data_IF_785416057816
#
_entry.id   IF_785416057816
#
_cell.length_a   1.000
_cell.length_b   1.000
_cell.length_c   1.000
_cell.angle_alpha   90.00
_cell.angle_beta   90.00
_cell.angle_gamma   90.00
#
_symmetry.space_group_name_H-M   'P 1'
#
loop_
_entity.id
_entity.type
_entity.pdbx_description
1 polymer ?
#
# COMPACT_ATOMS: atom_id res chain seq x y z
N UNK A 1 -13.13 8.44 -22.37
CA UNK A 1 -12.00 8.66 -20.69
C UNK A 1 -12.63 8.12 -19.63
N UNK A 2 -12.20 6.62 -19.41
CA UNK A 2 -12.15 6.39 -17.87
C UNK A 2 -11.98 6.22 -17.04
N UNK A 3 -12.32 7.59 -16.16
CA UNK A 3 -11.87 7.96 -14.75
C UNK A 3 -11.93 7.01 -13.75
N UNK A 4 -10.88 6.93 -12.97
CA UNK A 4 -10.76 5.97 -11.60
C UNK A 4 -12.33 6.06 -10.61
N UNK A 5 -12.95 5.40 -10.22
CA UNK A 5 -13.79 5.15 -9.25
C UNK A 5 -13.49 4.97 -8.30
N UNK A 6 -13.84 6.08 -7.18
CA UNK A 6 -13.72 5.67 -5.76
C UNK A 6 -15.03 5.40 -5.10
N UNK A 7 -15.51 4.18 -4.63
CA UNK A 7 -16.39 3.50 -3.58
C UNK A 7 -16.00 3.78 -2.33
N UNK A 8 -16.72 4.89 -1.55
CA UNK A 8 -16.82 5.30 -0.21
C UNK A 8 -17.12 4.93 0.42
N UNK A 9 -17.08 3.80 1.88
CA UNK A 9 -18.07 3.98 2.88
C UNK A 9 -18.43 5.08 4.22
N UNK A 10 -19.21 5.15 4.47
CA UNK A 10 -19.76 6.04 5.11
C UNK A 10 -18.61 6.90 6.56
N UNK A 11 -18.14 8.18 6.20
CA UNK A 11 -17.16 8.37 7.35
C UNK A 11 -15.52 7.52 6.86
N UNK A 12 -15.69 7.27 5.27
CA UNK A 12 -13.91 6.89 5.04
C UNK A 12 -13.62 7.89 4.13
N UNK A 13 -12.32 8.17 5.59
CA UNK A 13 -11.04 9.33 5.03
C UNK A 13 -10.26 8.86 3.18
N UNK A 14 -9.76 9.44 2.75
CA UNK A 14 -8.70 9.26 1.89
C UNK A 14 -8.22 10.29 1.57
N UNK A 15 -6.77 10.23 1.33
CA UNK A 15 -5.60 11.56 0.50
C UNK A 15 -5.81 11.59 -0.59
N UNK A 16 -6.17 12.63 -1.14
CA UNK A 16 -5.85 12.94 -2.16
C UNK A 16 -5.03 14.46 -2.96
N UNK A 17 -4.32 14.00 -3.42
CA UNK A 17 -2.87 15.04 -3.97
C UNK A 17 -2.80 16.08 -2.58
N UNK A 18 -3.09 15.39 -1.15
CA UNK A 18 -2.49 16.19 0.03
C UNK A 18 -3.73 16.82 0.68
N UNK A 19 -4.59 16.38 0.19
CA UNK A 19 -6.62 16.79 0.40
C UNK A 19 -6.77 15.72 1.33
N UNK A 20 -7.29 16.14 2.26
CA UNK A 20 -7.96 14.57 2.91
C UNK A 20 -9.24 14.84 2.98
N UNK A 21 -10.09 14.11 2.47
CA UNK A 21 -11.28 13.95 2.34
C UNK A 21 -11.90 12.91 2.95
N UNK A 22 -13.38 13.44 3.85
CA UNK A 22 -14.34 12.31 4.77
C UNK A 22 -15.47 12.20 3.56
N UNK A 23 -15.89 11.03 3.44
CA UNK A 23 -17.07 10.81 2.82
C UNK A 23 -18.17 11.00 3.70
N UNK A 24 -19.28 11.52 3.46
CA UNK A 24 -20.57 11.53 4.19
C UNK A 24 -21.05 10.48 5.08
N UNK A 25 -21.98 10.79 5.77
CA UNK A 25 -23.20 9.32 6.57
C UNK A 25 -23.37 8.42 5.52
N UNK A 26 -23.66 9.06 4.08
CA UNK A 26 -24.23 7.35 3.13
C UNK A 26 -22.92 7.16 2.59
N UNK A 27 -22.97 5.70 1.86
CA UNK A 27 -21.79 5.46 0.93
C UNK A 27 -22.04 6.74 -0.60
N UNK A 28 -21.02 6.65 -1.04
CA UNK A 28 -20.83 7.39 -2.10
C UNK A 28 -20.09 7.05 -3.13
N UNK A 29 -20.04 7.60 -4.51
CA UNK A 29 -18.58 7.00 -5.39
C UNK A 29 -17.99 8.62 -6.10
N UNK A 30 -17.20 8.55 -5.73
CA UNK A 30 -16.22 9.81 -6.08
C UNK A 30 -15.40 9.40 -7.80
N UNK A 31 -15.81 9.92 -8.74
CA UNK A 31 -15.15 9.53 -10.02
C UNK A 31 -13.83 10.94 -9.98
N UNK A 32 -12.96 10.47 -10.19
CA UNK A 32 -11.09 10.68 -10.29
C UNK A 32 -11.41 11.57 -11.94
N UNK A 33 -11.23 12.23 -12.40
CA UNK A 33 -11.02 13.04 -13.55
C UNK A 33 -9.77 13.03 -14.04
N UNK A 34 -8.99 13.70 -12.69
CA UNK A 34 -6.96 13.65 -13.14
C UNK A 34 -6.73 12.82 -13.36
N UNK A 35 -5.92 12.09 -14.45
CA UNK A 35 -4.48 11.22 -14.73
C UNK A 35 -3.95 10.83 -13.60
N UNK A 36 -3.90 9.90 -13.50
CA UNK A 36 -2.32 9.48 -12.39
C UNK A 36 -2.33 10.14 -10.93
N UNK A 37 -3.63 10.75 -10.46
CA UNK A 37 -3.42 11.27 -9.21
C UNK A 37 -3.09 10.02 -8.28
N UNK A 38 -2.62 11.16 -7.13
CA UNK A 38 -2.02 9.99 -5.97
C UNK A 38 -3.22 9.59 -4.82
N UNK A 39 -3.49 8.86 -4.60
CA UNK A 39 -4.47 8.52 -3.88
C UNK A 39 -4.00 7.72 -2.68
N UNK A 40 -4.67 7.84 -1.25
CA UNK A 40 -4.08 6.61 -0.61
C UNK A 40 -5.05 6.87 0.44
N UNK A 41 -5.93 5.54 0.71
CA UNK A 41 -7.22 5.09 1.59
C UNK A 41 -6.48 5.52 3.00
N UNK A 42 -7.19 6.11 3.86
CA UNK A 42 -6.50 6.31 5.62
C UNK A 42 -6.63 5.14 5.88
N UNK A 43 -7.73 4.21 6.01
CA UNK A 43 -7.62 2.88 6.42
C UNK A 43 -6.28 1.93 6.08
N UNK A 44 -5.95 2.22 4.91
CA UNK A 44 -4.89 1.65 4.50
C UNK A 44 -3.32 2.18 4.57
N UNK A 45 -3.15 3.14 5.41
CA UNK A 45 -2.08 3.96 5.58
C UNK A 45 -1.69 3.28 7.12
N UNK A 46 -0.37 3.22 7.45
CA UNK A 46 0.75 3.02 8.56
C UNK A 46 1.33 4.26 8.51
N UNK A 47 1.17 4.35 10.12
CA UNK A 47 1.61 5.55 10.61
C UNK A 47 3.22 5.27 10.84
N UNK A 48 4.20 6.15 11.13
CA UNK A 48 5.62 6.19 10.54
C UNK A 48 5.79 5.70 11.54
N UNK A 49 5.59 5.74 13.09
CA UNK A 49 5.65 4.75 14.39
C UNK A 49 5.63 3.39 14.53
N UNK A 50 4.44 2.98 13.32
CA UNK A 50 4.02 1.43 13.84
C UNK A 50 4.88 1.04 12.41
N UNK A 51 6.31 1.52 11.80
CA UNK A 51 6.86 1.62 10.79
C UNK A 51 8.43 0.44 11.27
N UNK A 52 8.03 -0.75 11.81
CA UNK A 52 9.04 -1.16 13.42
C UNK A 52 8.87 -2.91 12.44
N UNK A 53 8.74 -3.18 11.67
CA UNK A 53 8.59 -4.60 10.90
C UNK A 53 9.01 -4.05 9.18
N UNK A 54 10.06 -5.43 8.24
CA UNK A 54 10.12 -5.83 7.69
C UNK A 54 8.90 -4.94 6.60
N UNK A 55 7.78 -5.68 6.58
CA UNK A 55 6.50 -5.52 5.59
C UNK A 55 6.33 -3.98 5.90
N UNK A 56 5.63 -3.80 6.69
CA UNK A 56 5.30 -2.11 6.96
C UNK A 56 6.45 -1.19 6.71
N UNK A 57 8.00 -1.74 6.84
CA UNK A 57 8.79 -0.69 5.53
C UNK A 57 8.27 -0.49 4.50
N UNK A 58 8.18 -1.77 3.80
CA UNK A 58 7.79 -2.21 2.75
C UNK A 58 6.75 -1.44 2.34
N UNK A 59 5.36 -1.45 2.80
CA UNK A 59 4.38 -0.41 2.69
C UNK A 59 4.85 0.87 3.04
N UNK A 60 4.98 0.97 3.98
CA UNK A 60 5.92 2.41 4.13
C UNK A 60 6.21 3.55 3.12
N UNK A 61 6.72 2.79 2.19
CA UNK A 61 7.85 3.35 1.28
C UNK A 61 6.98 3.23 -0.05
N UNK A 62 5.48 2.87 -0.30
CA UNK A 62 4.58 2.66 -1.09
C UNK A 62 3.99 3.64 -0.81
N UNK A 63 3.41 3.62 0.48
CA UNK A 63 2.56 4.58 0.78
C UNK A 63 3.00 5.94 0.58
N UNK A 64 4.40 6.52 0.96
CA UNK A 64 5.37 7.70 0.52
C UNK A 64 4.87 8.24 -1.02
N UNK A 65 4.72 7.69 -1.94
CA UNK A 65 4.47 7.64 -3.35
C UNK A 65 3.06 8.17 -3.23
N UNK A 66 2.01 7.51 -3.09
CA UNK A 66 0.66 7.62 -2.53
C UNK A 66 0.06 8.40 -2.05
N UNK A 67 0.77 9.56 -1.21
CA UNK A 67 0.71 10.86 -0.55
C UNK A 67 1.35 11.75 -0.85
N UNK A 68 2.33 11.33 -2.44
CA UNK A 68 2.92 12.55 -2.65
C UNK A 68 4.37 12.96 -2.22
N UNK A 69 4.43 12.10 -1.57
CA UNK A 69 6.25 12.40 -0.19
C UNK A 69 7.37 12.28 -0.83
N UNK A 70 7.23 10.90 -1.66
CA UNK A 70 8.63 10.69 -2.62
C UNK A 70 7.74 10.29 -4.11
N UNK A 71 8.77 10.56 -5.07
CA UNK A 71 8.27 10.08 -6.96
C UNK A 71 8.33 8.67 -6.60
N UNK A 72 7.65 8.45 -7.45
CA UNK A 72 7.80 6.97 -7.78
C UNK A 72 9.24 6.25 -8.56
N UNK A 73 9.81 6.99 -9.05
CA UNK A 73 11.55 6.68 -9.96
C UNK A 73 12.23 6.38 -8.32
N UNK A 74 12.47 7.38 -7.36
CA UNK A 74 13.10 7.44 -6.40
C UNK A 74 12.42 5.98 -5.60
N UNK A 75 11.63 5.60 -4.92
CA UNK A 75 10.54 4.53 -4.43
C UNK A 75 10.65 2.98 -4.76
N UNK A 76 10.87 3.25 -6.14
CA UNK A 76 10.96 1.67 -7.23
C UNK A 76 11.80 1.22 -6.81
N UNK A 77 13.10 1.40 -6.77
CA UNK A 77 14.40 0.33 -6.44
C UNK A 77 14.27 0.17 -4.80
N UNK A 78 13.88 1.21 -4.15
CA UNK A 78 13.85 0.41 -2.41
C UNK A 78 12.34 -0.54 -2.83
N UNK A 79 11.32 -0.45 -2.88
CA UNK A 79 10.57 -1.31 -2.92
C UNK A 79 10.68 -3.28 -3.31
N UNK A 80 11.36 -2.61 -4.37
CA UNK A 80 11.75 -4.08 -5.11
C UNK A 80 12.75 -4.64 -4.20
N UNK A 81 13.71 -4.12 -3.69
CA UNK A 81 14.42 -4.64 -2.98
C UNK A 81 13.87 -5.18 -1.85
N UNK A 82 13.25 -4.27 -1.16
CA UNK A 82 12.53 -4.57 -0.04
C UNK A 82 11.15 -6.06 -0.33
N UNK A 83 10.83 -5.93 -1.44
CA UNK A 83 10.35 -7.28 -2.02
C UNK A 83 11.33 -8.39 -2.00
N UNK A 84 12.31 -8.17 -2.46
CA UNK A 84 13.15 -9.58 -2.78
C UNK A 84 13.84 -9.58 -1.74
N UNK A 85 13.90 -9.32 -0.47
CA UNK A 85 14.29 -9.33 0.99
C UNK A 85 13.20 -10.22 1.93
N UNK A 86 11.90 -9.44 1.44
CA UNK A 86 11.00 -10.48 2.43
C UNK A 86 11.11 -11.74 1.35
N UNK A 87 11.10 -12.09 0.24
CA UNK A 87 10.99 -13.11 -0.70
C UNK A 87 11.92 -14.25 -0.32
N UNK A 88 13.29 -14.12 0.73
CA UNK A 88 13.91 -14.52 1.24
C UNK A 88 13.34 -15.40 2.22
N UNK A 89 12.98 -14.64 3.45
CA UNK A 89 11.71 -14.82 4.67
C UNK A 89 10.70 -15.55 5.08
N UNK A 90 9.51 -14.95 3.83
CA UNK A 90 8.33 -15.40 3.67
C UNK A 90 8.12 -16.58 2.36
N UNK A 91 8.23 -17.71 2.66
CA UNK A 91 8.71 -19.10 1.80
C UNK A 91 7.23 -19.35 1.57
N UNK A 92 6.35 -19.29 1.83
CA UNK A 92 5.15 -19.93 2.06
C UNK A 92 4.13 -19.52 0.82
N UNK A 93 3.66 -20.64 -0.17
CA UNK A 93 2.90 -20.43 -1.08
C UNK A 93 2.12 -19.05 -1.18
N UNK A 94 1.24 -18.23 -0.28
CA UNK A 94 0.67 -17.39 -0.01
C UNK A 94 1.37 -16.15 0.02
N UNK A 95 2.49 -16.11 0.79
CA UNK A 95 3.50 -14.78 0.46
C UNK A 95 4.13 -14.61 -0.65
N UNK A 96 4.45 -15.74 -1.47
CA UNK A 96 4.88 -15.54 -2.83
C UNK A 96 4.02 -14.95 -4.00
N UNK A 97 2.63 -15.74 -3.38
CA UNK A 97 2.15 -15.11 -4.21
C UNK A 97 1.61 -13.32 -3.88
N UNK A 98 1.61 -13.26 -3.02
CA UNK A 98 1.57 -11.28 -2.70
C UNK A 98 2.58 -11.20 -3.21
N UNK A 99 3.65 -11.08 -3.11
CA UNK A 99 5.08 -10.75 -3.18
C UNK A 99 5.11 -10.45 -4.70
N UNK A 100 5.14 -11.61 -5.67
CA UNK A 100 4.65 -11.71 -6.98
C UNK A 100 3.48 -10.53 -7.75
N UNK A 101 2.87 -10.57 -6.86
CA UNK A 101 1.62 -9.19 -7.35
C UNK A 101 1.82 -7.82 -6.87
N UNK A 102 3.10 -7.80 -5.82
CA UNK A 102 3.31 -6.92 -5.28
C UNK A 102 4.39 -6.20 -6.33
N UNK A 103 5.16 -7.13 -6.68
CA UNK A 103 6.50 -6.86 -8.05
C UNK A 103 5.70 -6.26 -9.01
N UNK A 104 4.59 -7.02 -9.86
CA UNK A 104 4.13 -6.58 -11.13
C UNK A 104 3.78 -5.53 -11.13
N UNK A 105 2.72 -5.15 -9.66
CA UNK A 105 2.15 -3.62 -9.74
C UNK A 105 3.26 -2.63 -9.01
N UNK A 106 4.46 -2.90 -8.67
CA UNK A 106 5.46 -1.80 -8.75
C UNK A 106 6.35 -1.60 -10.29
N UNK A 107 6.46 -2.49 -10.71
CA UNK A 107 6.69 -2.89 -12.41
C UNK A 107 6.09 -1.86 -12.92
N UNK A 108 4.93 -1.79 -13.07
CA UNK A 108 3.76 -1.08 -14.00
C UNK A 108 3.47 0.34 -13.41
N UNK A 109 3.70 0.64 -11.94
CA UNK A 109 3.66 1.88 -11.47
C UNK A 109 2.28 2.12 -10.83
N UNK A 110 1.77 0.77 -10.42
CA UNK A 110 0.62 0.76 -9.48
C UNK A 110 0.59 0.61 -8.41
N UNK A 111 1.03 1.74 -7.35
CA UNK A 111 1.63 1.37 -5.98
C UNK A 111 0.71 1.48 -5.23
N UNK A 112 -0.73 1.96 -5.38
CA UNK A 112 -1.78 1.54 -4.16
C UNK A 112 -2.15 -0.26 -4.81
N UNK A 113 -2.13 -1.11 -5.53
CA UNK A 113 -2.09 -2.48 -5.78
C UNK A 113 -1.00 -2.93 -5.06
N UNK A 114 0.48 -2.86 -5.31
CA UNK A 114 1.16 -3.07 -4.38
C UNK A 114 1.39 -2.52 -3.17
N UNK A 115 0.62 -1.32 -2.38
CA UNK A 115 0.32 -1.88 -1.11
C UNK A 115 0.14 -2.13 -0.69
N UNK A 116 -1.58 -2.50 -1.52
CA UNK A 116 -2.93 -3.39 -0.91
C UNK A 116 -2.09 -4.77 -0.92
N UNK A 117 -1.15 -5.56 -2.02
CA UNK A 117 -0.44 -6.98 -1.82
C UNK A 117 0.48 -6.77 -0.63
N UNK A 118 1.34 -6.12 -0.54
CA UNK A 118 1.84 -5.85 0.68
C UNK A 118 1.51 -6.29 1.47
N UNK A 119 0.08 -5.33 2.26
CA UNK A 119 -0.82 -5.46 3.60
C UNK A 119 -1.18 -6.73 4.13
N UNK A 120 -1.24 -7.36 2.68
CA UNK A 120 -1.44 -9.11 2.89
C UNK A 120 -1.02 -9.69 3.58
N UNK A 121 0.20 -9.95 3.75
CA UNK A 121 1.33 -10.41 4.43
C UNK A 121 1.70 -9.94 5.89
N UNK A 122 1.20 -8.73 5.88
CA UNK A 122 0.86 -8.04 7.94
C UNK A 122 0.57 -9.25 8.85
N UNK A 123 -0.12 -10.08 8.52
CA UNK A 123 -1.02 -10.96 9.50
C UNK A 123 -0.07 -12.50 9.61
N UNK A 124 0.68 -12.31 8.55
CA UNK A 124 1.66 -13.61 8.61
C UNK A 124 3.03 -12.98 9.22
N UNK A 125 3.65 -12.19 8.72
CA UNK A 125 4.82 -11.68 9.19
C UNK A 125 4.71 -11.36 11.10
N UNK A 126 3.68 -11.35 11.53
CA UNK A 126 2.67 -10.89 12.33
C UNK A 126 2.95 -11.89 13.25
N UNK A 127 2.61 -12.73 13.17
CA UNK A 127 2.80 -14.67 13.36
C UNK A 127 4.28 -15.14 13.60
N UNK A 128 5.05 -15.13 12.99
CA UNK A 128 6.52 -15.21 12.10
C UNK A 128 7.28 -14.58 13.82
N UNK A 129 6.86 -13.18 13.72
CA UNK A 129 7.96 -12.77 15.02
C UNK A 129 7.05 -12.60 16.21
N UNK A 130 5.82 -12.83 16.17
CA UNK A 130 5.57 -13.56 17.78
C UNK A 130 5.46 -15.09 18.37
N UNK A 131 6.01 -15.89 16.76
CA UNK A 131 7.04 -17.14 17.53
C UNK A 131 8.46 -16.85 17.66
N UNK A 132 8.69 -16.21 17.01
CA UNK A 132 10.44 -15.86 17.20
C UNK A 132 10.83 -15.35 18.68
N UNK A 133 9.80 -14.55 18.81
CA UNK A 133 9.98 -14.01 20.29
C UNK A 133 10.09 -14.75 21.95
N UNK A 134 9.53 -15.86 21.43
CA UNK A 134 9.02 -16.92 22.65
C UNK A 134 10.81 -17.79 22.70
#
# INVERSE_FOLDING_TARGET
MSGLVLKLAPRERVLINGAVIENGDRRSRLAIMTPNANILRLRDAIHPEEVNTPVRRVCYIAQLVLSGDVTPMDARHQIMRGIEQLSQALTDHDSRTHLSLATSAVVEGQFYQALKALRALLPRESRLLDTARR
#
